data_IF_327687725254
#
_entry.id   IF_327687725254
#
_cell.length_a   1.000
_cell.length_b   1.000
_cell.length_c   1.000
_cell.angle_alpha   90.00
_cell.angle_beta   90.00
_cell.angle_gamma   90.00
#
_symmetry.space_group_name_H-M   'P 1'
#
loop_
_entity.id
_entity.type
_entity.pdbx_description
1 polymer ?
#
# COMPACT_ATOMS: atom_id res chain seq x y z
N UNK A 1 1.30 -5.99 20.52
CA UNK A 1 0.58 -6.39 19.71
C UNK A 1 0.83 -5.07 18.57
N UNK A 2 1.31 -5.65 17.41
CA UNK A 2 1.20 -4.35 16.62
C UNK A 2 0.19 -4.54 15.51
N UNK A 3 -0.25 -4.08 15.22
CA UNK A 3 -1.40 -3.93 13.92
C UNK A 3 -0.69 -3.17 12.60
N UNK A 4 -1.03 -3.92 11.64
CA UNK A 4 -0.33 -3.23 10.55
C UNK A 4 -0.87 -3.72 9.26
N UNK A 5 -2.13 -2.20 8.36
CA UNK A 5 -2.46 -2.57 7.37
C UNK A 5 -1.44 -3.78 5.60
N UNK A 6 -0.27 -3.25 5.83
CA UNK A 6 0.26 -4.49 4.79
C UNK A 6 1.78 -4.98 5.28
N UNK A 7 1.81 -6.35 4.76
CA UNK A 7 3.18 -6.35 5.02
C UNK A 7 4.56 -5.90 5.69
N UNK A 8 4.92 -6.11 7.00
CA UNK A 8 6.25 -5.09 7.07
C UNK A 8 7.50 -5.70 5.94
N UNK A 9 8.10 -4.31 5.69
CA UNK A 9 9.03 -4.54 4.70
C UNK A 9 10.32 -5.07 5.54
N UNK A 10 10.91 -6.26 4.76
CA UNK A 10 11.91 -6.74 4.66
C UNK A 10 13.13 -7.07 3.82
N UNK A 11 13.90 -5.67 3.67
CA UNK A 11 14.93 -5.07 2.35
C UNK A 11 15.46 -4.09 2.57
N UNK A 12 16.54 -3.74 2.94
CA UNK A 12 17.06 -1.99 3.16
C UNK A 12 16.76 -1.17 1.73
N UNK A 13 15.96 -0.29 1.61
CA UNK A 13 15.86 0.72 1.24
C UNK A 13 16.20 2.16 1.65
N UNK A 14 15.30 3.11 1.20
CA UNK A 14 15.95 4.48 2.10
C UNK A 14 16.44 4.56 3.23
N UNK A 15 14.85 3.73 3.89
CA UNK A 15 15.16 3.38 5.46
C UNK A 15 15.48 1.69 5.84
N UNK A 16 15.75 1.82 6.87
CA UNK A 16 15.91 0.14 7.32
C UNK A 16 14.28 -0.58 7.48
N UNK A 17 14.58 -1.85 7.37
CA UNK A 17 13.45 -2.60 7.19
C UNK A 17 12.97 -2.66 8.70
N UNK A 18 11.69 -2.47 8.54
CA UNK A 18 10.48 -2.75 9.61
C UNK A 18 10.70 -4.10 10.22
N UNK A 19 10.58 -5.30 9.46
CA UNK A 19 10.85 -6.03 10.47
C UNK A 19 12.28 -6.13 11.60
N UNK A 20 13.08 -5.42 11.08
CA UNK A 20 13.97 -5.05 11.95
C UNK A 20 13.87 -4.67 13.31
N UNK A 21 12.82 -3.68 12.97
CA UNK A 21 12.18 -2.26 14.58
C UNK A 21 11.63 -3.27 15.10
N UNK A 22 10.53 -3.94 14.38
CA UNK A 22 9.50 -5.10 15.14
C UNK A 22 10.24 -6.07 16.03
N UNK A 23 11.69 -6.35 15.50
CA UNK A 23 12.45 -7.65 16.43
C UNK A 23 12.85 -7.15 17.21
N UNK A 24 13.67 -5.99 17.37
CA UNK A 24 14.11 -4.46 17.91
C UNK A 24 13.27 -4.72 19.28
N UNK A 25 12.07 -4.36 19.23
CA UNK A 25 10.96 -3.52 20.07
C UNK A 25 10.60 -4.66 20.92
N UNK A 26 10.87 -6.02 20.07
CA UNK A 26 10.53 -7.70 20.90
C UNK A 26 9.01 -7.57 20.88
N UNK A 27 8.02 -7.32 20.09
CA UNK A 27 6.44 -7.67 19.86
C UNK A 27 6.46 -8.95 20.00
N UNK A 28 5.20 -9.34 20.95
CA UNK A 28 4.90 -10.36 20.68
C UNK A 28 3.85 -11.23 19.69
N UNK A 29 3.28 -9.97 18.86
CA UNK A 29 2.38 -10.57 17.90
C UNK A 29 2.00 -9.66 17.15
N UNK A 30 2.61 -9.66 15.88
CA UNK A 30 1.87 -9.30 14.98
C UNK A 30 0.99 -9.39 13.93
N UNK A 31 -0.09 -8.49 14.02
CA UNK A 31 -1.10 -8.72 12.73
C UNK A 31 -1.23 -7.79 11.40
N UNK A 32 -1.20 -8.92 10.36
CA UNK A 32 -1.27 -7.84 9.74
C UNK A 32 -2.21 -7.92 8.22
N UNK A 33 -2.85 -7.18 7.94
CA UNK A 33 -3.79 -6.62 7.22
C UNK A 33 -3.91 -7.85 5.47
N UNK A 34 -3.04 -7.65 4.73
CA UNK A 34 -2.66 -8.22 3.31
C UNK A 34 -0.88 -8.41 3.35
N UNK A 35 -0.84 -9.39 2.79
CA UNK A 35 0.62 -9.76 1.80
C UNK A 35 1.29 -8.79 0.45
N UNK A 36 2.21 -8.42 1.23
CA UNK A 36 2.71 -7.42 0.16
C UNK A 36 2.39 -8.00 -1.30
N UNK A 37 1.76 -7.58 -2.16
CA UNK A 37 1.73 -8.28 -3.66
C UNK A 37 2.91 -8.10 -4.17
N UNK A 38 3.96 -7.50 -3.92
CA UNK A 38 5.23 -6.71 -4.78
C UNK A 38 6.11 -8.23 -5.09
N UNK A 39 6.08 -9.04 -5.59
CA UNK A 39 6.63 -10.60 -5.96
C UNK A 39 7.98 -10.52 -5.34
N UNK A 40 8.96 -9.14 -5.28
CA UNK A 40 9.78 -9.15 -4.75
C UNK A 40 10.34 -9.59 -2.89
N UNK A 41 8.82 -9.30 -2.75
CA UNK A 41 9.24 -8.56 -1.22
C UNK A 41 8.47 -9.62 -0.56
N UNK A 42 6.83 -10.00 -1.28
CA UNK A 42 5.54 -11.04 -0.68
C UNK A 42 6.29 -12.22 -0.11
N UNK A 43 5.75 -12.28 1.23
CA UNK A 43 5.66 -13.16 2.73
C UNK A 43 7.05 -13.04 3.38
N UNK A 44 8.49 -12.43 2.13
CA UNK A 44 9.96 -12.66 3.15
C UNK A 44 9.29 -11.29 4.60
N UNK A 45 9.13 -10.48 4.87
CA UNK A 45 8.32 -10.42 6.20
C UNK A 45 7.64 -10.81 7.01
N UNK A 46 7.12 -11.61 6.35
CA UNK A 46 5.92 -12.38 7.81
C UNK A 46 6.81 -13.91 7.90
N UNK A 47 7.70 -14.24 6.74
CA UNK A 47 8.65 -14.94 7.53
C UNK A 47 9.29 -15.06 8.70
N UNK A 48 10.14 -14.09 7.99
CA UNK A 48 11.43 -12.98 8.97
C UNK A 48 10.82 -13.07 10.34
N UNK A 49 9.44 -12.66 10.42
CA UNK A 49 9.21 -11.97 11.83
C UNK A 49 8.49 -13.30 12.88
N UNK A 50 8.38 -14.76 11.70
CA UNK A 50 7.70 -16.22 12.24
C UNK A 50 9.33 -16.67 12.84
N UNK A 51 10.19 -16.14 11.98
CA UNK A 51 11.62 -16.90 12.25
C UNK A 51 12.14 -15.92 13.73
N UNK A 52 11.88 -15.28 14.16
CA UNK A 52 12.20 -14.23 15.13
C UNK A 52 11.63 -14.75 16.23
N UNK A 53 10.45 -15.74 16.08
CA UNK A 53 9.83 -16.32 17.64
C UNK A 53 8.25 -15.45 17.87
N UNK A 54 8.03 -14.72 16.57
CA UNK A 54 6.64 -13.17 16.67
C UNK A 54 6.18 -14.63 16.36
N UNK A 55 5.06 -14.53 16.86
CA UNK A 55 3.57 -15.18 16.55
C UNK A 55 2.79 -13.22 15.69
N UNK A 56 2.73 -14.17 14.24
CA UNK A 56 1.82 -13.46 13.02
C UNK A 56 0.63 -13.93 12.79
N UNK A 57 0.01 -13.50 12.59
CA UNK A 57 -1.40 -13.59 11.80
C UNK A 57 -1.81 -12.65 10.48
N UNK A 58 -2.37 -13.14 9.46
CA UNK A 58 -2.61 -12.21 8.27
C UNK A 58 -3.65 -12.75 7.72
N UNK A 59 -3.84 -11.80 6.79
CA UNK A 59 -5.30 -11.72 6.24
C UNK A 59 -6.51 -10.82 7.36
N UNK A 60 -6.27 -10.19 7.83
CA UNK A 60 -7.60 -9.56 8.82
C UNK A 60 -8.28 -8.17 7.87
N UNK A 61 -8.93 -8.14 7.78
CA UNK A 61 -9.53 -7.36 7.06
C UNK A 61 -9.51 -6.74 5.82
N UNK A 62 -8.82 -8.16 5.08
CA UNK A 62 -7.61 -8.35 3.88
C UNK A 62 -8.29 -7.04 2.71
N UNK A 63 -9.98 -7.47 2.50
CA UNK A 63 -10.64 -6.60 1.54
C UNK A 63 -10.69 -4.87 1.62
N UNK A 64 -10.38 -4.35 2.96
CA UNK A 64 -10.68 -2.94 3.76
C UNK A 64 -8.72 -2.68 3.49
N UNK A 65 -8.28 -3.45 3.58
CA UNK A 65 -6.25 -3.21 3.55
C UNK A 65 -6.16 -3.11 1.83
N UNK A 66 -7.09 -4.04 1.04
CA UNK A 66 -6.75 -3.68 -0.21
C UNK A 66 -7.63 -2.55 -0.99
N UNK A 67 -8.36 -2.23 -0.34
CA UNK A 67 -9.24 -0.72 -1.09
C UNK A 67 -8.23 0.55 -0.82
N UNK A 68 -7.73 0.40 0.52
CA UNK A 68 -6.75 1.56 1.06
C UNK A 68 -5.69 1.75 0.17
N UNK A 69 -4.94 0.67 -0.67
CA UNK A 69 -3.57 0.75 -1.13
C UNK A 69 -4.31 0.37 -2.97
N UNK A 70 -5.37 0.59 -3.41
CA UNK A 70 -5.90 -0.16 -4.27
C UNK A 70 -4.88 0.56 -5.86
N UNK A 71 -4.25 1.71 -6.03
CA UNK A 71 -3.41 1.80 -7.38
C UNK A 71 -2.39 1.47 -6.62
N UNK A 72 -1.64 1.36 -6.01
CA UNK A 72 -0.35 0.75 -5.49
C UNK A 72 -0.52 -1.16 -5.86
N UNK A 73 -1.32 -1.47 -5.63
CA UNK A 73 -1.87 -3.04 -5.82
C UNK A 73 -2.08 -3.41 -7.43
N UNK A 74 -3.01 -2.14 -8.44
CA UNK A 74 -2.60 -2.43 -9.66
C UNK A 74 -1.53 -2.15 -10.13
N UNK A 75 -0.81 -1.39 -9.60
CA UNK A 75 0.74 -0.92 -10.31
C UNK A 75 1.39 -2.34 -10.44
N UNK A 76 1.76 -2.88 -9.07
CA UNK A 76 2.37 -3.85 -8.66
C UNK A 76 1.86 -5.23 -9.13
N UNK A 77 1.09 -5.07 -9.82
CA UNK A 77 0.47 -6.91 -10.19
C UNK A 77 0.24 -6.16 -11.92
N UNK A 78 0.07 -5.35 -12.15
CA UNK A 78 -0.55 -4.77 -13.81
C UNK A 78 1.01 -4.36 -14.57
N UNK A 79 1.44 -4.18 -13.94
CA UNK A 79 3.48 -3.06 -14.06
C UNK A 79 2.40 -1.32 -15.00
N UNK A 80 1.49 -1.41 -14.63
CA UNK A 80 0.75 0.31 -15.08
C UNK A 80 -0.03 0.85 -14.23
N UNK A 81 -0.19 2.32 -14.34
CA UNK A 81 -0.46 3.09 -13.27
C UNK A 81 -2.45 3.04 -13.19
N UNK A 82 -2.84 2.73 -12.48
CA UNK A 82 -4.16 2.97 -12.13
C UNK A 82 -4.66 4.73 -12.46
N UNK A 83 -5.62 4.77 -13.99
CA UNK A 83 -6.31 5.83 -14.38
C UNK A 83 -7.56 5.92 -13.58
N UNK A 84 -7.63 7.36 -13.43
CA UNK A 84 -9.14 7.64 -12.95
C UNK A 84 -9.22 8.97 -14.05
N UNK A 85 -10.29 8.99 -14.59
CA UNK A 85 -10.97 9.93 -15.78
C UNK A 85 -11.86 10.66 -15.14
N UNK A 86 -11.42 11.81 -14.58
CA UNK A 86 -12.89 13.04 -14.35
C UNK A 86 -13.56 13.80 -15.48
N UNK A 87 -14.48 13.69 -15.72
CA UNK A 87 -15.49 14.65 -17.09
C UNK A 87 -16.00 15.60 -16.20
N UNK A 88 -16.29 16.57 -16.95
CA UNK A 88 -16.86 17.97 -16.44
C UNK A 88 -17.34 18.26 -17.82
N UNK A 89 -18.59 18.68 -17.73
CA UNK A 89 -18.89 19.53 -18.80
C UNK A 89 -18.46 21.52 -18.44
N UNK A 90 -18.33 21.04 -19.91
CA UNK A 90 -17.43 22.59 -20.02
C UNK A 90 -18.70 23.74 -20.99
N UNK A 91 -19.58 24.65 -19.94
CA UNK A 91 -20.08 25.52 -21.16
C UNK A 91 -19.11 26.60 -21.14
N UNK A 92 -19.88 26.69 -23.10
CA UNK A 92 -19.18 27.86 -23.59
C UNK A 92 -20.15 29.25 -23.94
N UNK A 93 -19.93 30.29 -22.96
CA UNK A 93 -20.47 31.45 -23.02
C UNK A 93 -19.44 31.95 -23.85
N UNK A 94 -20.77 33.10 -24.81
CA UNK A 94 -19.71 33.83 -25.97
C UNK A 94 -18.88 35.06 -25.31
N UNK A 95 -18.99 35.59 -24.42
CA UNK A 95 -18.20 36.50 -23.73
C UNK A 95 -17.17 36.00 -22.49
N UNK A 96 -16.73 34.64 -22.44
CA UNK A 96 -16.16 34.15 -21.03
C UNK A 96 -14.95 33.47 -21.53
N UNK A 97 -13.94 34.22 -20.97
CA UNK A 97 -12.39 33.48 -21.25
C UNK A 97 -12.03 32.05 -20.65
N UNK A 98 -11.96 31.33 -20.91
CA UNK A 98 -12.19 29.74 -20.80
C UNK A 98 -11.13 29.22 -20.01
N UNK A 99 -11.77 29.42 -18.41
CA UNK A 99 -10.82 28.67 -17.60
C UNK A 99 -11.29 27.40 -17.57
N UNK A 100 -10.27 26.24 -18.50
CA UNK A 100 -10.21 25.19 -18.28
C UNK A 100 -9.13 24.67 -16.87
N UNK A 101 -9.65 24.29 -16.15
CA UNK A 101 -8.80 23.96 -14.93
C UNK A 101 -8.23 22.21 -15.21
N UNK A 102 -6.63 22.54 -15.75
CA UNK A 102 -6.09 21.06 -16.11
C UNK A 102 -5.88 20.23 -14.76
N UNK A 103 -6.75 18.80 -15.20
CA UNK A 103 -6.90 17.58 -14.70
C UNK A 103 -5.84 17.94 -13.32
N UNK A 104 -5.78 18.10 -12.39
CA UNK A 104 -5.02 17.32 -11.45
C UNK A 104 -5.10 15.89 -10.88
N UNK A 105 -3.97 15.06 -12.09
CA UNK A 105 -3.96 13.68 -11.64
C UNK A 105 -3.33 14.05 -9.85
N UNK A 106 -4.35 12.72 -9.73
CA UNK A 106 -4.27 12.77 -8.11
C UNK A 106 -2.63 11.34 -7.77
#
# INVERSE_FOLDING_TARGET
>A
TAYVTLEPCNHFGRTPPCTEALIKARVKKVVVGMVDPNPIVASKGVDRLRNAGIEVVVGIEEELCKSLIEAYIHHMLVGKPLLTLRLRKIAIHPNSTMHVTAIAAI
#
